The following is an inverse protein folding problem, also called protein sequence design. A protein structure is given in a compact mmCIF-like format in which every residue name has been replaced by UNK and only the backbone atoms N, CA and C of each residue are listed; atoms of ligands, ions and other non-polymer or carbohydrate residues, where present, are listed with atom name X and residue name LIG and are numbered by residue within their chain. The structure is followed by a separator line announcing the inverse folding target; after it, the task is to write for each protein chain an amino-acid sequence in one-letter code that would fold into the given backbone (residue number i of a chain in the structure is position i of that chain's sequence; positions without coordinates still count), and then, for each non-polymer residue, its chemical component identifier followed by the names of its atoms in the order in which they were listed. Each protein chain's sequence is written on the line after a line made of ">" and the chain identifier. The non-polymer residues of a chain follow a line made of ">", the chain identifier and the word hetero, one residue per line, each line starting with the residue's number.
data_IF_348835259266
#
_entry.id   IF_348835259266
#
_cell.length_a   1.000
_cell.length_b   1.000
_cell.length_c   1.000
_cell.angle_alpha   90.00
_cell.angle_beta   90.00
_cell.angle_gamma   90.00
#
_symmetry.space_group_name_H-M   'P 1'
#
loop_
_entity.id
_entity.type
_entity.pdbx_description
1 polymer ?
#
# COMPACT_ATOMS: atom_id res chain seq x y z
N UNK A 1 -5.43 6.11 18.62
CA UNK A 1 -3.96 6.24 17.32
C UNK A 1 -3.87 6.57 16.31
N UNK A 2 -3.41 7.46 15.74
CA UNK A 2 -3.74 8.34 14.20
C UNK A 2 -3.21 7.51 13.02
N UNK A 3 -3.17 7.47 12.26
CA UNK A 3 -2.78 7.02 10.73
C UNK A 3 -2.60 8.01 9.47
N UNK A 4 -1.24 7.91 9.02
CA UNK A 4 -1.04 9.13 7.68
C UNK A 4 -1.26 8.08 6.60
N UNK A 5 -1.79 8.37 5.40
CA UNK A 5 -1.53 7.81 4.14
C UNK A 5 -0.43 7.88 3.64
N UNK A 6 0.20 6.87 3.67
CA UNK A 6 1.51 7.19 2.68
C UNK A 6 1.31 6.50 0.90
N UNK A 7 1.08 7.44 -0.13
CA UNK A 7 1.28 7.03 -0.89
C UNK A 7 2.29 6.86 -1.81
N UNK A 8 2.84 5.75 -2.67
CA UNK A 8 3.83 5.75 -3.13
C UNK A 8 3.46 4.86 -4.83
N UNK A 9 4.35 5.66 -5.89
CA UNK A 9 4.50 5.11 -7.05
C UNK A 9 6.14 4.58 -7.64
N UNK A 10 6.00 3.50 -8.13
CA UNK A 10 6.93 3.09 -8.20
C UNK A 10 6.82 2.72 -10.17
N UNK A 11 7.59 4.43 -10.73
CA UNK A 11 8.26 4.25 -12.12
C UNK A 11 9.00 3.37 -12.69
N UNK A 12 10.25 3.69 -12.45
CA UNK A 12 11.22 2.20 -12.94
C UNK A 12 13.02 2.46 -12.22
N UNK A 13 13.21 1.07 -12.85
CA UNK A 13 14.58 0.92 -12.12
C UNK A 13 15.69 1.20 -13.51
N UNK A 14 16.91 1.50 -13.49
CA UNK A 14 17.60 1.14 -14.65
C UNK A 14 19.37 0.67 -14.04
N UNK A 15 19.68 0.39 -14.83
CA UNK A 15 21.25 -0.19 -14.23
C UNK A 15 21.43 -1.45 -13.69
N UNK A 16 20.37 -2.47 -13.34
CA UNK A 16 20.16 -3.38 -12.70
C UNK A 16 20.72 -4.47 -13.50
N UNK A 17 22.07 -4.76 -12.32
CA UNK A 17 23.23 -5.80 -12.97
C UNK A 17 22.51 -7.53 -12.62
N UNK A 18 22.71 -7.76 -14.15
CA UNK A 18 22.43 -8.73 -14.45
C UNK A 18 22.52 -9.74 -13.08
N UNK A 19 21.36 -11.15 -13.04
CA UNK A 19 21.60 -11.61 -12.10
C UNK A 19 20.96 -13.72 -12.29
N UNK A 20 20.74 -13.24 -14.01
CA UNK A 20 20.96 -15.03 -14.77
C UNK A 20 21.80 -14.57 -15.99
N UNK A 21 22.05 -15.59 -16.47
CA UNK A 21 23.54 -16.25 -17.32
C UNK A 21 22.52 -16.55 -18.72
N UNK A 22 21.61 -16.81 -18.58
CA UNK A 22 20.91 -17.56 -20.04
C UNK A 22 19.41 -17.05 -20.44
N UNK A 23 19.07 -16.03 -19.25
CA UNK A 23 17.17 -15.59 -19.37
C UNK A 23 17.20 -14.26 -18.77
N UNK A 24 15.83 -13.58 -20.02
CA UNK A 24 15.76 -12.36 -19.48
C UNK A 24 15.46 -12.14 -17.73
N UNK A 25 15.55 -10.69 -17.29
CA UNK A 25 15.30 -10.71 -15.88
C UNK A 25 13.70 -10.36 -16.05
N UNK A 26 12.50 -11.20 -14.91
CA UNK A 26 11.17 -10.91 -14.62
C UNK A 26 11.62 -10.18 -13.69
N UNK A 27 11.55 -8.93 -13.63
CA UNK A 27 11.36 -8.25 -12.23
C UNK A 27 10.32 -7.32 -11.60
N UNK A 28 9.78 -7.94 -10.40
CA UNK A 28 8.76 -7.15 -9.72
C UNK A 28 9.78 -6.99 -8.37
N UNK A 29 8.92 -6.12 -7.16
CA UNK A 29 9.10 -5.27 -6.29
C UNK A 29 8.42 -5.82 -5.20
N UNK A 30 9.33 -6.23 -3.81
CA UNK A 30 8.49 -6.30 -2.30
C UNK A 30 8.30 -4.80 -1.89
N UNK A 31 7.04 -4.06 -1.59
CA UNK A 31 7.53 -2.93 -0.58
C UNK A 31 6.92 -3.19 0.86
N UNK A 32 7.61 -2.74 1.33
CA UNK A 32 7.53 -3.13 3.01
C UNK A 32 7.77 -1.58 3.92
N UNK A 33 6.85 -1.74 4.82
CA UNK A 33 7.40 -0.60 6.30
C UNK A 33 7.97 -1.32 7.03
N UNK A 34 8.71 -1.19 7.78
CA UNK A 34 9.23 -2.08 9.13
C UNK A 34 9.22 -1.00 9.82
N UNK A 35 8.57 -1.90 10.92
CA UNK A 35 7.86 -0.94 12.60
C UNK A 35 7.20 -1.07 12.42
N UNK A 36 6.01 -1.39 11.42
CA UNK A 36 4.52 -1.19 11.09
C UNK A 36 4.22 -2.57 10.97
N UNK A 37 2.95 -3.14 11.43
CA UNK A 37 2.72 -4.13 11.81
C UNK A 37 2.05 -5.04 10.61
N UNK A 38 1.78 -4.50 9.49
CA UNK A 38 1.28 -5.32 8.15
C UNK A 38 1.36 -4.49 7.03
N UNK A 39 2.32 -3.72 6.76
CA UNK A 39 2.50 -3.00 5.61
C UNK A 39 3.21 -3.52 3.98
N UNK A 40 3.26 -5.04 3.80
CA UNK A 40 3.85 -6.02 2.68
C UNK A 40 2.83 -5.51 1.81
N UNK A 41 3.37 -5.00 0.39
CA UNK A 41 2.38 -5.31 -1.05
C UNK A 41 3.93 -5.60 -2.05
N UNK A 42 2.94 -6.03 -3.21
CA UNK A 42 3.78 -6.52 -4.40
C UNK A 42 3.92 -5.44 -5.31
N UNK A 43 4.66 -5.42 -6.52
CA UNK A 43 4.02 -4.83 -7.97
C UNK A 43 3.99 -6.14 -8.85
N UNK A 44 3.04 -6.23 -9.48
CA UNK A 44 3.30 -6.76 -11.34
C UNK A 44 4.76 -7.08 -11.31
N UNK A 45 5.23 -7.93 -12.20
CA UNK A 45 6.37 -8.07 -12.86
C UNK A 45 6.08 -7.27 -13.75
N UNK A 46 7.39 -6.52 -13.99
CA UNK A 46 7.37 -5.07 -14.88
C UNK A 46 7.35 -5.24 -16.74
N UNK A 47 6.59 -4.69 -16.77
CA UNK A 47 6.34 -4.50 -18.51
C UNK A 47 7.64 -4.44 -19.25
N UNK A 48 8.57 -4.12 -18.86
CA UNK A 48 9.85 -4.03 -19.00
C UNK A 48 11.31 -5.44 -19.12
N UNK A 49 11.56 -6.25 -19.58
CA UNK A 49 12.69 -7.30 -19.20
C UNK A 49 13.37 -7.00 -19.45
N UNK A 50 15.22 -7.33 -18.67
CA UNK A 50 15.92 -7.37 -18.08
C UNK A 50 16.10 -6.32 -17.19
N UNK A 51 17.32 -5.21 -17.48
CA UNK A 51 18.16 -4.12 -16.21
C UNK A 51 17.27 -3.23 -16.61
N UNK A 52 16.42 -2.81 -17.33
CA UNK A 52 15.15 -1.69 -17.13
C UNK A 52 14.50 -1.47 -16.74
N UNK A 53 13.95 -2.47 -15.99
CA UNK A 53 12.19 -2.36 -15.52
C UNK A 53 11.63 -1.22 -15.66
N UNK A 54 10.54 -1.16 -15.98
CA UNK A 54 9.39 -0.50 -15.46
C UNK A 54 7.79 -1.04 -15.03
N UNK A 55 7.49 0.03 -14.21
CA UNK A 55 6.30 -1.13 -13.55
C UNK A 55 5.03 0.27 -13.86
N UNK A 56 5.43 1.44 -13.29
CA UNK A 56 4.60 2.70 -13.48
C UNK A 56 3.15 2.30 -12.81
N UNK A 57 3.61 1.82 -10.94
CA UNK A 57 2.45 1.09 -10.30
C UNK A 57 2.29 2.12 -8.97
N UNK A 58 1.06 2.12 -8.48
CA UNK A 58 0.85 2.55 -7.26
C UNK A 58 0.21 2.53 -6.40
N UNK A 59 0.70 2.57 -4.98
CA UNK A 59 0.61 1.93 -3.71
C UNK A 59 0.31 2.56 -2.62
N UNK A 60 -0.53 2.01 -1.90
CA UNK A 60 -0.69 2.97 -0.34
C UNK A 60 -0.80 2.25 0.67
N UNK A 61 -0.38 3.15 1.81
CA UNK A 61 -0.14 2.02 2.79
C UNK A 61 -0.53 3.50 4.08
N UNK A 62 -1.21 2.54 5.53
CA UNK A 62 -1.61 3.42 6.73
C UNK A 62 -0.12 3.52 7.66
N UNK A 63 0.61 4.41 7.71
CA UNK A 63 1.34 4.21 8.60
C UNK A 63 0.83 5.19 10.30
N UNK A 64 1.39 4.34 10.87
CA UNK A 64 1.14 5.61 12.58
C UNK A 64 1.59 6.04 12.51
N UNK A 65 1.37 7.79 13.27
CA UNK A 65 1.54 8.92 12.84
C UNK A 65 2.99 8.60 14.07
N UNK A 66 2.65 8.51 14.95
CA UNK A 66 3.66 8.31 16.39
C UNK A 66 4.38 8.04 15.95
N UNK A 67 4.96 6.85 15.01
CA UNK A 67 6.07 6.22 14.92
C UNK A 67 6.53 7.21 13.53
N UNK A 68 5.68 7.99 12.93
CA UNK A 68 6.16 8.59 11.43
C UNK A 68 7.06 9.84 12.41
N UNK A 69 7.05 9.86 13.10
CA UNK A 69 7.65 11.66 13.86
C UNK A 69 8.84 10.77 14.89
N UNK A 70 8.69 9.73 15.57
CA UNK A 70 9.80 9.16 16.57
C UNK A 70 10.61 8.48 15.52
N UNK A 71 10.53 8.36 13.95
CA UNK A 71 11.69 7.74 12.97
C UNK A 71 11.79 6.08 13.20
N UNK A 72 10.80 6.08 13.78
CA UNK A 72 10.93 4.12 13.66
C UNK A 72 10.38 3.27 12.88
N UNK A 73 9.97 4.23 11.47
CA UNK A 73 9.61 3.65 10.52
C UNK A 73 10.34 3.23 9.48
N UNK A 74 10.62 2.52 8.31
CA UNK A 74 11.96 2.11 7.73
C UNK A 74 11.34 1.79 5.98
N UNK A 75 11.37 2.32 4.98
CA UNK A 75 10.23 2.30 3.73
C UNK A 75 11.65 1.07 3.59
N UNK A 76 11.52 0.01 2.67
CA UNK A 76 11.95 -1.09 2.05
C UNK A 76 11.24 -1.73 0.88
N UNK A 77 12.00 -0.99 -0.12
CA UNK A 77 12.04 -2.01 -1.33
C UNK A 77 12.86 -2.38 -2.11
N UNK A 78 12.35 -3.97 -2.25
CA UNK A 78 13.19 -4.91 -2.46
C UNK A 78 12.46 -5.74 -3.90
N UNK A 79 13.61 -5.15 -5.01
CA UNK A 79 13.64 -5.87 -5.84
C UNK A 79 13.96 -7.46 -6.08
N UNK A 80 13.43 -8.16 -7.09
CA UNK A 80 13.40 -9.63 -6.75
C UNK A 80 12.70 -10.13 -8.97
N UNK A 81 13.92 -10.76 -8.98
CA UNK A 81 13.76 -11.38 -10.34
C UNK A 81 13.04 -12.87 -9.86
N UNK A 82 11.72 -13.02 -10.55
CA UNK A 82 10.79 -14.21 -10.88
C UNK A 82 11.16 -15.27 -11.43
N UNK A 83 11.54 -16.18 -11.10
CA UNK A 83 12.34 -17.40 -11.94
C UNK A 83 11.24 -18.23 -11.95
N UNK A 84 10.92 -19.86 -12.67
CA UNK A 84 10.93 -20.73 -13.56
C UNK A 84 10.89 -21.84 -12.58
N UNK A 85 12.30 -22.15 -12.60
CA UNK A 85 12.87 -23.24 -11.29
C UNK A 85 13.95 -22.42 -10.45
N UNK A 86 14.11 -22.90 -9.63
CA UNK A 86 15.15 -22.55 -8.30
C UNK A 86 14.57 -21.38 -7.62
N UNK A 87 13.38 -21.01 -7.89
CA UNK A 87 12.71 -19.89 -6.86
C UNK A 87 13.47 -18.49 -7.21
N UNK A 88 12.51 -17.14 -6.84
CA UNK A 88 12.68 -16.36 -6.53
C UNK A 88 13.78 -15.15 -6.56
N UNK A 89 14.63 -14.87 -7.25
CA UNK A 89 16.27 -14.09 -6.71
C UNK A 89 16.27 -12.68 -6.12
N UNK A 90 16.73 -12.62 -5.10
CA UNK A 90 17.07 -11.02 -4.84
C UNK A 90 18.06 -10.26 -5.50
N UNK A 91 17.71 -9.11 -6.27
CA UNK A 91 18.60 -8.18 -7.13
C UNK A 91 19.08 -7.02 -6.26
N UNK A 92 18.29 -6.31 -5.43
CA UNK A 92 18.97 -5.94 -4.21
C UNK A 92 17.63 -4.85 -4.19
N UNK A 93 18.08 -4.05 -3.13
CA UNK A 93 16.43 -3.06 -2.15
C UNK A 93 17.40 -1.86 -1.78
N UNK A 94 16.30 -0.63 -1.37
CA UNK A 94 16.27 0.16 -0.87
C UNK A 94 16.19 0.32 0.45
N UNK A 95 16.77 1.08 1.34
CA UNK A 95 15.98 1.30 2.49
C UNK A 95 16.19 2.92 3.04
N UNK A 96 15.06 3.89 3.21
CA UNK A 96 14.57 4.76 3.55
C UNK A 96 13.88 4.84 4.52
N UNK A 97 14.48 5.91 5.71
CA UNK A 97 13.66 6.14 6.89
C UNK A 97 11.96 7.31 6.39
N UNK A 98 10.99 6.67 6.59
CA UNK A 98 9.81 7.34 6.67
C UNK A 98 10.11 8.94 6.67
N UNK A 99 10.46 8.97 7.76
CA UNK A 99 10.29 10.25 8.04
C UNK A 99 11.64 11.68 7.58
N UNK A 100 12.59 10.76 6.72
CA UNK A 100 13.05 12.00 6.18
C UNK A 100 12.52 12.01 4.30
N UNK A 101 11.09 11.27 4.13
CA UNK A 101 10.68 11.06 2.92
C UNK A 101 9.33 12.07 3.43
N UNK A 102 9.35 12.15 4.72
CA UNK A 102 7.93 13.50 5.61
C UNK A 102 8.64 14.33 5.48
N UNK A 103 9.54 14.65 5.95
CA UNK A 103 10.25 16.33 6.29
C UNK A 103 10.49 16.99 5.06
N UNK A 104 10.93 15.69 4.07
CA UNK A 104 11.29 16.50 2.76
C UNK A 104 9.68 16.85 1.71
N UNK A 105 8.84 16.02 2.46
CA UNK A 105 7.07 16.53 1.26
C UNK A 105 6.95 17.73 2.07
N UNK A 106 6.95 18.27 3.41
CA UNK A 106 6.85 18.98 4.15
C UNK A 106 7.42 20.57 3.33
N UNK A 107 5.87 21.49 2.77
CA UNK A 107 5.89 22.20 2.30
C UNK A 107 6.51 22.13 0.62
N UNK A 108 6.20 21.35 -0.30
CA UNK A 108 6.51 20.86 -1.45
C UNK A 108 4.94 21.16 -2.24
N UNK A 109 5.20 22.07 -3.08
CA UNK A 109 3.71 22.02 -3.56
C UNK A 109 3.28 20.97 -4.73
N UNK A 110 4.50 20.22 -4.94
CA UNK A 110 4.14 19.11 -5.94
C UNK A 110 4.77 17.40 -5.51
N UNK A 111 4.23 16.23 -5.90
CA UNK A 111 4.66 15.34 -5.74
C UNK A 111 6.28 15.15 -6.31
N UNK A 112 7.01 14.79 -5.04
CA UNK A 112 8.57 14.49 -5.23
C UNK A 112 9.00 13.03 -6.30
N UNK A 113 9.75 13.26 -7.10
CA UNK A 113 10.06 11.74 -7.71
C UNK A 113 11.67 12.16 -7.19
N UNK A 114 11.92 10.63 -7.00
CA UNK A 114 12.96 10.83 -6.32
C UNK A 114 13.98 9.41 -6.51
N UNK A 115 15.06 9.52 -6.91
CA UNK A 115 16.15 8.66 -6.79
C UNK A 115 17.23 7.76 -6.11
N UNK A 116 16.81 6.63 -5.76
CA UNK A 116 18.22 6.19 -4.80
C UNK A 116 18.46 4.87 -5.35
N UNK A 117 19.79 4.76 -4.94
CA UNK A 117 20.76 3.84 -5.29
C UNK A 117 20.50 2.38 -4.87
N UNK A 118 19.98 0.94 -5.38
CA UNK A 118 19.62 -0.23 -5.63
C UNK A 118 21.34 -0.53 -4.81
N UNK A 119 21.09 -1.38 -3.61
CA UNK A 119 22.15 -1.73 -2.93
C UNK A 119 22.11 -3.50 -2.80
N UNK A 120 22.99 -4.21 -3.02
CA UNK A 120 23.04 -6.21 -2.65
C UNK A 120 22.73 -5.81 -0.98
N UNK A 121 22.27 -7.00 -0.54
CA UNK A 121 22.72 -7.40 0.76
C UNK A 121 24.16 -7.00 1.32
N UNK A 122 24.88 -7.95 0.28
CA UNK A 122 25.98 -7.57 0.08
C UNK A 122 27.36 -6.00 -0.10
N UNK A 123 26.59 -5.27 0.36
CA UNK A 123 26.92 -3.35 0.52
C UNK A 123 26.93 -3.16 -0.95
N UNK A 124 26.85 -3.77 -2.46
CA UNK A 124 27.06 -3.25 -3.74
C UNK A 124 26.22 -2.36 -4.31
N UNK A 125 26.76 -1.42 -4.29
CA UNK A 125 25.51 -1.33 -5.32
C UNK A 125 25.45 -1.35 -6.93
N UNK A 126 24.35 -1.71 -7.65
CA UNK A 126 23.36 -2.27 -8.65
C UNK A 126 22.36 -1.71 -9.76
N UNK A 127 22.16 -0.41 -9.56
CA UNK A 127 21.64 0.64 -10.56
C UNK A 127 20.63 1.24 -9.21
N UNK A 128 19.83 2.17 -9.86
CA UNK A 128 19.01 3.17 -9.37
C UNK A 128 17.62 2.97 -9.54
N UNK A 129 17.05 3.28 -8.65
CA UNK A 129 15.47 2.76 -8.50
C UNK A 129 14.94 4.40 -8.36
N UNK A 130 13.77 4.34 -9.21
CA UNK A 130 12.78 6.22 -9.58
C UNK A 130 11.92 5.59 -8.80
N UNK A 131 11.09 6.55 -7.89
CA UNK A 131 9.54 6.43 -7.15
C UNK A 131 9.35 7.72 -6.87
N UNK A 132 7.84 8.13 -7.06
CA UNK A 132 7.45 9.39 -6.44
C UNK A 132 6.39 8.95 -4.97
N UNK A 133 6.34 9.99 -4.12
CA UNK A 133 5.91 9.76 -2.86
C UNK A 133 4.98 10.78 -2.43
N UNK A 134 3.93 10.89 -1.72
CA UNK A 134 2.91 11.71 -1.05
C UNK A 134 2.49 11.34 0.20
N UNK A 135 2.29 12.17 1.63
CA UNK A 135 1.62 11.59 2.44
C UNK A 135 0.35 12.86 2.84
N UNK A 136 -0.76 11.56 2.84
CA UNK A 136 -1.96 12.13 3.28
C UNK A 136 -2.21 13.22 4.48
N UNK A 137 -3.56 13.62 5.11
CA UNK A 137 -3.97 14.15 5.68
C UNK A 137 -3.99 13.04 6.95
N UNK A 138 -4.32 13.45 8.63
CA UNK A 138 -4.05 12.35 9.61
C UNK A 138 -5.56 11.68 9.43
N UNK A 139 -5.69 10.67 9.82
CA UNK A 139 -6.90 10.03 9.86
C UNK A 139 -7.28 9.68 11.74
N UNK A 140 -7.92 9.88 12.27
CA UNK A 140 -8.05 9.68 13.49
C UNK A 140 -8.97 8.18 13.43
N UNK A 141 -7.97 7.46 14.46
CA UNK A 141 -8.95 6.02 14.29
C UNK A 141 -10.19 6.37 15.51
N UNK A 142 -11.73 6.55 15.01
CA UNK A 142 -12.41 6.62 15.29
C UNK A 142 -12.49 5.11 16.50
N UNK A 143 -12.46 4.74 17.65
CA UNK A 143 -12.78 3.68 18.34
C UNK A 143 -14.79 3.60 17.77
N UNK A 144 -14.67 2.74 17.53
CA UNK A 144 -16.09 2.49 17.64
C UNK A 144 -16.92 2.75 18.97
N UNK A 145 -17.93 3.43 18.22
CA UNK A 145 -18.96 3.46 19.53
C UNK A 145 -19.42 2.31 20.19
N UNK A 146 -19.80 2.18 21.84
CA UNK A 146 -19.88 1.11 22.45
C UNK A 146 -21.17 0.38 21.91
N UNK A 147 -21.27 -1.06 21.88
CA UNK A 147 -22.15 -1.68 20.60
C UNK A 147 -23.59 -1.15 21.51
N UNK A 148 -24.06 -0.50 20.66
CA UNK A 148 -26.11 -0.46 21.12
C UNK A 148 -26.69 -2.02 21.64
N UNK A 149 -26.98 -1.76 22.78
CA UNK A 149 -27.77 -3.07 23.36
C UNK A 149 -29.14 -3.83 22.56
N UNK A 150 -28.97 -4.95 21.55
CA UNK A 150 -29.76 -5.53 20.62
C UNK A 150 -30.85 -5.62 21.39
N UNK A 151 -31.81 -4.23 20.41
CA UNK A 151 -33.37 -4.77 20.39
C UNK A 151 -33.61 -5.54 20.17
N UNK A 152 -34.22 -6.46 20.87
CA UNK A 152 -35.19 -8.01 20.22
C UNK A 152 -36.02 -7.37 19.23
N UNK A 153 -36.70 -8.17 18.33
CA UNK A 153 -37.54 -7.86 17.54
C UNK A 153 -39.01 -8.67 18.29
N UNK A 154 -39.40 -8.01 19.24
CA UNK A 154 -40.92 -8.28 19.79
C UNK A 154 -42.51 -7.74 18.91
N UNK A 155 -42.89 -7.24 18.54
CA UNK A 155 -44.25 -7.36 18.02
C UNK A 155 -44.41 -7.82 16.32
N UNK A 156 -45.38 -8.61 16.82
CA UNK A 156 -46.50 -8.79 15.12
C UNK A 156 -46.95 -7.15 14.32
N UNK A 157 -46.90 -7.46 13.03
CA UNK A 157 -47.07 -6.53 12.05
C UNK A 157 -49.25 -6.50 12.36
N UNK A 158 -48.81 -4.96 12.76
CA UNK A 158 -51.02 -4.79 12.12
C UNK A 158 -51.02 -4.01 11.09
N UNK A 159 -52.18 -4.51 10.21
CA UNK A 159 -52.53 -3.81 9.43
C UNK A 159 -53.24 -1.99 9.33
N UNK A 160 -53.44 -1.86 8.56
CA UNK A 160 -53.45 0.01 9.18
C UNK A 160 -55.12 -0.37 8.64
N UNK A 161 -55.87 0.66 9.19
CA UNK A 161 -57.35 0.69 9.26
C UNK A 161 -58.25 1.22 8.03
N UNK A 162 -59.10 0.82 7.58
CA UNK A 162 -60.26 1.91 6.90
C UNK A 162 -60.57 2.25 5.81
N UNK A 163 -60.97 1.22 4.86
CA UNK A 163 -61.98 1.79 3.87
C UNK A 163 -63.41 0.65 4.61
N UNK A 164 -64.12 1.46 4.00
CA UNK A 164 -65.57 1.55 4.76
C UNK A 164 -66.18 1.23 3.13
N UNK A 165 -67.93 0.51 3.77
CA UNK A 165 -69.42 0.98 2.92
C UNK A 165 -69.71 0.17 2.32
N UNK A 166 -70.80 -0.34 1.84
CA UNK A 166 -71.88 -0.98 2.63
C UNK A 166 -72.93 -2.08 2.52
N UNK A 167 -73.48 -3.03 3.52
CA UNK A 167 -74.52 -3.91 3.49
C UNK A 167 -75.75 -3.47 2.45
N UNK A 168 -75.76 -5.04 2.53
CA UNK A 168 -76.97 -5.76 2.30
C UNK A 168 -77.06 -7.34 2.97
N UNK A 169 -77.72 -7.75 3.75
CA UNK A 169 -79.26 -7.89 3.32
C UNK A 169 -79.94 -8.90 2.80
N UNK A 170 -79.43 -9.97 3.84
CA UNK A 170 -81.31 -11.38 3.55
C UNK A 170 -80.81 -12.27 3.14
N UNK A 171 -80.63 -13.20 3.41
CA UNK A 171 -81.37 -14.75 3.86
C UNK A 171 -80.65 -16.15 2.86
#
# INVERSE_FOLDING_TARGET
>A
MDYRPFDITLHSASGLKDVNFFSSMRVYMVVSIVGDSNSRQETPISKCHGKNPAWEFGMRFYVEESKLHQNCLMLVLKLRCSQTVGGDKDVGEVCVPLKKLFDSAEGQKEIPAVTHKVITPAGKQRGVLCFSYGFGKTIPVRTAVPSAPCLSPSAPYLPPEGYFFPGYGYI
#
